data_IF_245664389189
#
_entry.id   IF_245664389189
#
_cell.length_a   1.000
_cell.length_b   1.000
_cell.length_c   1.000
_cell.angle_alpha   90.00
_cell.angle_beta   90.00
_cell.angle_gamma   90.00
#
_symmetry.space_group_name_H-M   'P 1'
#
loop_
_entity.id
_entity.type
_entity.pdbx_description
1 polymer ?
#
# COMPACT_ATOMS: atom_id res chain seq x y z
N UNK A 1 57.34 21.00 -49.41
CA UNK A 1 57.11 20.14 -47.75
C UNK A 1 55.37 19.58 -48.00
N UNK A 2 55.10 19.10 -47.20
CA UNK A 2 54.27 17.86 -47.75
C UNK A 2 52.89 18.31 -46.35
N UNK A 3 51.81 18.26 -47.03
CA UNK A 3 50.22 18.08 -46.36
C UNK A 3 50.24 17.15 -44.84
N UNK A 4 49.87 17.99 -43.73
CA UNK A 4 48.90 16.83 -43.25
C UNK A 4 48.17 18.28 -42.46
N UNK A 5 46.76 17.97 -42.86
CA UNK A 5 45.85 18.36 -42.26
C UNK A 5 45.38 18.66 -40.68
N UNK A 6 45.05 18.77 -40.12
CA UNK A 6 44.22 19.08 -38.98
C UNK A 6 42.74 18.99 -38.87
N UNK A 7 42.31 17.50 -38.86
CA UNK A 7 40.92 16.76 -39.24
C UNK A 7 40.62 15.58 -38.34
N UNK A 8 40.79 16.80 -36.65
CA UNK A 8 40.20 16.06 -35.90
C UNK A 8 39.54 16.60 -34.70
N UNK A 9 38.40 17.59 -35.31
CA UNK A 9 37.16 18.04 -34.35
C UNK A 9 35.71 17.59 -34.11
N UNK A 10 35.90 16.90 -35.30
CA UNK A 10 34.32 16.64 -35.51
C UNK A 10 33.62 15.22 -35.18
N UNK A 11 34.61 14.60 -34.80
CA UNK A 11 34.12 12.71 -34.13
C UNK A 11 33.80 13.43 -32.58
N UNK A 12 34.92 14.03 -31.38
CA UNK A 12 34.47 14.07 -30.41
C UNK A 12 32.93 14.54 -30.05
N UNK A 13 32.12 15.65 -30.92
CA UNK A 13 30.96 16.20 -30.11
C UNK A 13 30.18 15.02 -30.75
N UNK A 14 30.15 14.19 -31.94
CA UNK A 14 28.94 13.67 -32.00
C UNK A 14 28.95 12.10 -30.90
N UNK A 15 30.27 11.72 -30.79
CA UNK A 15 30.75 10.83 -29.17
C UNK A 15 29.77 11.11 -28.52
N UNK A 16 30.16 12.79 -28.07
CA UNK A 16 29.61 12.97 -26.65
C UNK A 16 28.09 13.45 -26.91
N UNK A 17 27.60 13.58 -27.80
CA UNK A 17 25.80 13.43 -27.94
C UNK A 17 25.68 11.94 -28.07
N UNK A 18 26.70 11.02 -28.65
CA UNK A 18 25.86 9.36 -28.12
C UNK A 18 26.24 9.34 -26.72
N UNK A 19 27.62 9.51 -26.09
CA UNK A 19 27.40 9.26 -24.41
C UNK A 19 26.44 9.89 -23.84
N UNK A 20 25.66 11.08 -24.08
CA UNK A 20 24.82 11.96 -23.47
C UNK A 20 23.37 11.07 -23.96
N UNK A 21 23.20 10.77 -25.71
CA UNK A 21 21.84 10.03 -25.83
C UNK A 21 21.71 8.59 -24.95
N UNK A 22 22.97 7.92 -24.97
CA UNK A 22 23.08 6.51 -24.03
C UNK A 22 22.74 7.05 -22.54
N UNK A 23 23.25 7.48 -21.92
CA UNK A 23 23.15 8.07 -20.55
C UNK A 23 21.80 8.70 -20.50
N UNK A 24 21.25 9.02 -20.93
CA UNK A 24 19.51 9.56 -21.29
C UNK A 24 18.92 8.60 -21.06
N UNK A 25 19.11 7.41 -22.21
CA UNK A 25 18.27 6.47 -22.04
C UNK A 25 18.23 5.33 -21.09
N UNK A 26 19.28 5.49 -20.53
CA UNK A 26 19.53 4.82 -19.13
C UNK A 26 18.95 5.27 -17.67
N UNK A 27 18.55 6.92 -17.68
CA UNK A 27 18.17 7.46 -17.00
C UNK A 27 16.51 6.91 -17.15
N UNK A 28 15.96 7.27 -18.15
CA UNK A 28 14.23 6.42 -18.63
C UNK A 28 14.35 5.12 -18.07
N UNK A 29 14.88 4.48 -18.14
CA UNK A 29 14.43 2.99 -17.97
C UNK A 29 14.45 2.96 -16.36
N UNK A 30 15.64 3.75 -15.55
CA UNK A 30 16.00 3.48 -14.19
C UNK A 30 14.50 4.14 -13.78
N UNK A 31 14.11 5.76 -13.87
CA UNK A 31 12.85 6.09 -13.73
C UNK A 31 11.72 5.49 -13.91
N UNK A 32 11.52 4.22 -14.93
CA UNK A 32 10.40 3.79 -15.36
C UNK A 32 10.28 2.79 -14.19
N UNK A 33 11.92 2.00 -14.10
CA UNK A 33 11.56 1.00 -13.09
C UNK A 33 11.29 1.24 -11.51
N UNK A 34 11.83 2.74 -11.19
CA UNK A 34 11.66 3.45 -9.82
C UNK A 34 10.27 3.59 -9.50
N UNK A 35 9.23 4.05 -10.64
CA UNK A 35 8.15 4.05 -10.75
C UNK A 35 6.82 2.69 -10.26
N UNK A 36 7.55 1.39 -10.94
CA UNK A 36 6.67 0.34 -11.03
C UNK A 36 7.24 -0.01 -9.63
N UNK A 37 8.20 -0.49 -9.59
CA UNK A 37 8.77 -1.11 -8.12
C UNK A 37 8.46 -0.29 -6.62
N UNK A 38 8.30 1.09 -6.93
CA UNK A 38 7.39 1.94 -5.77
C UNK A 38 6.56 1.31 -5.58
N UNK A 39 5.50 1.27 -6.71
CA UNK A 39 3.77 1.45 -6.48
C UNK A 39 3.45 0.07 -6.02
N UNK A 40 4.19 -1.07 -6.45
CA UNK A 40 4.27 -2.54 -5.86
C UNK A 40 5.02 -2.95 -4.26
N UNK A 41 6.19 -2.13 -4.35
CA UNK A 41 6.42 -1.98 -2.01
C UNK A 41 4.54 -1.20 -1.79
N UNK A 42 4.43 -0.28 -2.15
CA UNK A 42 3.30 0.44 -1.28
C UNK A 42 2.03 -0.61 -1.02
N UNK A 43 1.68 -1.20 -2.54
CA UNK A 43 0.93 -2.37 -2.34
C UNK A 43 1.02 -3.48 -1.29
N UNK A 44 2.20 -4.23 -1.27
CA UNK A 44 2.70 -4.88 -0.06
C UNK A 44 2.72 -4.79 1.06
N UNK A 45 2.98 -3.45 1.56
CA UNK A 45 3.49 -2.32 2.60
C UNK A 45 1.82 -2.24 3.39
N UNK A 46 1.00 -2.13 2.18
CA UNK A 46 -0.59 -2.06 2.74
C UNK A 46 -1.27 -3.00 2.62
N UNK A 47 -0.66 -4.22 2.13
CA UNK A 47 -1.34 -5.56 2.61
C UNK A 47 -0.92 -5.92 3.65
N UNK A 48 0.36 -5.73 4.17
CA UNK A 48 0.78 -5.79 5.56
C UNK A 48 0.26 -4.83 6.90
N UNK A 49 0.23 -3.97 6.60
CA UNK A 49 -0.15 -3.13 7.33
C UNK A 49 -2.09 -3.52 8.09
N UNK A 50 -2.32 -3.87 6.43
CA UNK A 50 -4.42 -4.64 6.80
C UNK A 50 -4.39 -5.59 7.81
N UNK A 51 -3.50 -6.64 7.06
CA UNK A 51 -3.09 -7.93 8.11
C UNK A 51 -2.72 -7.58 9.70
N UNK A 52 -2.25 -6.78 9.75
CA UNK A 52 -1.70 -6.19 11.29
C UNK A 52 -2.71 -5.37 11.78
N UNK A 53 -4.04 -4.68 11.52
CA UNK A 53 -5.13 -4.44 12.10
C UNK A 53 -6.02 -5.29 12.03
N UNK A 54 -6.14 -6.35 11.35
CA UNK A 54 -7.13 -7.28 11.04
C UNK A 54 -6.65 -8.36 12.26
N UNK A 55 -5.44 -8.76 12.49
CA UNK A 55 -4.67 -9.70 13.69
C UNK A 55 -4.81 -8.93 14.90
N UNK A 56 -4.87 -7.41 15.10
CA UNK A 56 -4.84 -6.68 16.57
C UNK A 56 -6.22 -6.83 16.68
N UNK A 57 -7.27 -6.27 15.75
CA UNK A 57 -8.31 -6.24 16.05
C UNK A 57 -9.15 -7.75 16.46
N UNK A 58 -8.72 -8.81 15.85
CA UNK A 58 -9.54 -10.18 16.41
C UNK A 58 -8.86 -10.27 17.58
N UNK A 59 -7.46 -9.89 18.03
CA UNK A 59 -7.31 -10.54 19.20
C UNK A 59 -8.28 -9.35 20.70
N UNK A 60 -8.40 -8.05 19.63
CA UNK A 60 -8.75 -7.03 20.71
C UNK A 60 -10.65 -7.98 21.02
N UNK A 61 -10.88 -8.18 20.07
CA UNK A 61 -12.50 -9.18 20.51
C UNK A 61 -12.16 -10.04 20.89
N UNK A 62 -11.02 -10.90 21.57
CA UNK A 62 -10.85 -12.26 22.47
C UNK A 62 -10.88 -11.35 24.07
N UNK A 63 -11.06 -10.34 23.92
CA UNK A 63 -11.22 -9.10 25.27
C UNK A 63 -12.90 -8.69 25.26
N UNK A 64 -13.12 -8.31 24.41
CA UNK A 64 -14.49 -7.32 24.25
C UNK A 64 -15.20 -8.32 23.67
N UNK A 65 -16.71 -7.53 23.77
CA UNK A 65 -17.85 -8.66 23.27
C UNK A 65 -17.94 -8.78 22.20
N UNK A 66 -17.68 -7.72 21.18
CA UNK A 66 -17.79 -7.06 20.03
C UNK A 66 -16.96 -6.00 19.58
N UNK A 67 -16.97 -5.90 17.81
CA UNK A 67 -16.25 -4.40 17.18
C UNK A 67 -16.68 -3.48 18.01
N UNK A 68 -18.01 -2.80 18.84
CA UNK A 68 -18.28 -1.62 18.82
C UNK A 68 -17.48 -0.74 19.69
N UNK A 69 -17.38 0.50 19.01
CA UNK A 69 -16.41 1.78 18.85
C UNK A 69 -14.83 1.31 18.78
N UNK A 70 -14.78 0.24 18.19
CA UNK A 70 -13.12 0.17 17.66
C UNK A 70 -12.96 1.01 16.94
N UNK A 71 -12.11 1.45 17.81
CA UNK A 71 -10.73 2.48 16.39
C UNK A 71 -9.17 2.09 16.65
N UNK A 72 -8.27 2.79 15.64
CA UNK A 72 -6.80 2.68 16.02
C UNK A 72 -6.65 3.10 17.45
N UNK A 73 -6.73 4.23 18.50
CA UNK A 73 -6.92 4.14 19.34
C UNK A 73 -6.49 3.21 20.63
N UNK A 74 -8.09 2.29 20.56
CA UNK A 74 -8.39 1.62 21.27
C UNK A 74 -7.31 -0.01 21.12
N UNK A 75 -7.23 -0.17 19.71
CA UNK A 75 -5.98 -1.13 19.70
C UNK A 75 -4.80 -0.58 20.20
N UNK A 76 -4.25 0.51 20.06
CA UNK A 76 -2.92 0.93 21.10
C UNK A 76 -2.79 1.00 22.33
N UNK A 77 -4.37 1.45 23.10
CA UNK A 77 -4.48 1.80 24.29
C UNK A 77 -4.60 0.25 25.08
N UNK A 78 -5.29 -0.50 24.05
CA UNK A 78 -4.58 -2.66 24.38
C UNK A 78 -3.39 -2.89 23.88
N UNK A 79 -2.83 -1.74 23.90
CA UNK A 79 -1.07 -2.62 23.69
C UNK A 79 -1.05 -3.57 22.63
N UNK A 80 -2.31 -3.74 21.53
CA UNK A 80 -1.69 -4.13 20.23
C UNK A 80 -1.19 -4.06 19.22
N UNK A 81 -0.70 -2.72 19.13
CA UNK A 81 -0.34 -2.06 18.29
C UNK A 81 0.49 -1.10 18.66
N UNK A 82 1.78 -0.70 18.17
CA UNK A 82 2.38 0.17 18.85
C UNK A 82 2.29 1.80 18.64
N UNK A 83 2.69 2.67 20.08
CA UNK A 83 2.15 4.23 19.67
C UNK A 83 2.21 5.36 18.51
N UNK A 84 3.15 4.70 17.42
CA UNK A 84 3.52 5.33 16.17
C UNK A 84 1.85 5.30 15.40
N UNK A 85 1.10 3.95 15.88
CA UNK A 85 -0.04 3.64 14.90
C UNK A 85 -1.04 4.62 15.33
N UNK A 86 -1.43 5.64 16.20
CA UNK A 86 -2.58 6.42 16.43
C UNK A 86 -2.85 7.66 15.04
N UNK A 87 -1.35 7.46 14.54
CA UNK A 87 -1.16 8.76 13.27
C UNK A 87 -0.59 7.76 12.37
N UNK A 88 -0.60 6.47 11.80
CA UNK A 88 -0.33 5.99 10.98
C UNK A 88 -0.95 6.21 9.77
N UNK A 89 -0.03 6.53 8.81
CA UNK A 89 -0.36 6.97 7.29
C UNK A 89 -0.19 6.13 6.36
N UNK A 90 -0.76 5.97 5.61
CA UNK A 90 -0.84 4.47 3.97
C UNK A 90 0.34 5.40 3.73
N UNK A 91 0.69 4.33 2.34
CA UNK A 91 1.94 4.51 1.68
C UNK A 91 1.68 5.91 0.66
N UNK A 92 0.81 6.11 1.07
CA UNK A 92 0.26 7.57 0.28
C UNK A 92 -0.67 8.56 0.62
N UNK A 93 0.12 8.74 2.15
CA UNK A 93 0.11 9.71 2.69
C UNK A 93 -1.33 10.67 3.60
N UNK A 94 -1.91 9.03 3.33
CA UNK A 94 -3.43 9.68 4.15
C UNK A 94 -3.46 8.68 5.54
N UNK A 95 -4.37 9.37 6.41
CA UNK A 95 -4.26 8.50 7.74
C UNK A 95 -5.24 6.91 7.61
N UNK A 96 -4.92 6.31 8.27
CA UNK A 96 -5.30 4.77 7.69
C UNK A 96 -6.36 4.63 8.97
N UNK A 97 -7.91 4.28 8.76
CA UNK A 97 -8.96 4.12 9.32
C UNK A 97 -9.20 2.77 9.46
N UNK A 98 -10.14 2.78 11.12
CA UNK A 98 -10.25 1.36 11.27
C UNK A 98 -11.71 1.73 12.17
N UNK A 99 -12.92 0.77 12.28
CA UNK A 99 -14.01 0.96 12.42
C UNK A 99 -14.22 -0.57 12.47
N UNK A 100 -15.49 -0.61 13.39
CA UNK A 100 -16.66 -1.95 13.21
C UNK A 100 -17.44 -1.36 12.29
N UNK A 101 -17.71 -2.49 11.29
CA UNK A 101 -18.36 -2.44 10.30
C UNK A 101 -20.33 -1.92 10.37
N UNK A 102 -20.41 -0.80 9.95
CA UNK A 102 -21.96 -0.54 10.39
C UNK A 102 -22.88 -1.10 9.44
N UNK A 103 -22.96 -2.26 8.69
CA UNK A 103 -23.61 -3.13 8.01
C UNK A 103 -23.80 -4.74 8.70
N UNK A 104 -22.68 -4.35 9.92
CA UNK A 104 -22.66 -5.65 10.49
C UNK A 104 -24.07 -5.73 11.31
N UNK A 105 -24.93 -6.56 12.15
CA UNK A 105 -26.04 -6.45 12.45
C UNK A 105 -25.35 -7.26 14.24
N UNK A 106 -24.46 -7.89 14.33
CA UNK A 106 -23.79 -8.71 15.72
C UNK A 106 -22.36 -7.41 15.86
N UNK A 107 -21.96 -6.95 14.91
CA UNK A 107 -20.78 -6.16 15.16
C UNK A 107 -19.35 -7.10 15.20
N UNK A 108 -19.34 -8.01 14.41
CA UNK A 108 -18.65 -8.97 14.58
C UNK A 108 -17.92 -8.82 12.87
N UNK A 109 -17.80 -7.88 12.55
CA UNK A 109 -17.12 -7.42 11.12
C UNK A 109 -16.21 -5.98 11.54
N UNK A 110 -15.16 -6.34 11.22
CA UNK A 110 -14.24 -4.43 10.66
C UNK A 110 -14.33 -4.35 9.54
N UNK A 111 -14.31 -3.06 9.29
CA UNK A 111 -13.77 -2.11 8.06
C UNK A 111 -12.56 -1.18 8.43
N UNK A 112 -11.22 -2.22 7.14
CA UNK A 112 -10.70 -0.92 7.11
C UNK A 112 -9.78 -0.71 5.74
N UNK A 113 -10.23 0.80 5.97
CA UNK A 113 -9.86 1.99 5.41
C UNK A 113 -8.46 2.64 4.63
N UNK A 114 -8.43 2.81 3.95
CA UNK A 114 -7.05 3.21 3.07
C UNK A 114 -6.97 4.01 2.09
N UNK A 115 -7.16 5.22 2.57
CA UNK A 115 -7.98 6.40 1.58
C UNK A 115 -7.17 6.66 0.65
N UNK A 116 -5.95 7.24 0.55
CA UNK A 116 -4.56 7.11 -0.62
C UNK A 116 -4.78 6.39 -1.41
N UNK A 117 -5.04 5.08 -1.22
CA UNK A 117 -4.82 4.29 -2.51
C UNK A 117 -4.92 4.29 -3.79
N UNK A 118 -4.30 4.64 -5.09
CA UNK A 118 -4.99 4.95 -6.48
C UNK A 118 -5.66 3.36 -6.57
N UNK A 119 -7.17 3.35 -7.17
CA UNK A 119 -7.91 2.43 -8.17
C UNK A 119 -6.85 1.62 -8.39
N UNK A 120 -5.75 1.26 -9.11
CA UNK A 120 -4.80 0.18 -9.68
C UNK A 120 -4.36 -0.28 -8.36
N UNK A 121 -4.35 0.43 -7.26
CA UNK A 121 -3.96 -0.01 -6.01
C UNK A 121 -4.57 -1.32 -5.12
N UNK A 122 -5.95 -0.30 -4.84
CA UNK A 122 -7.06 -0.88 -4.62
C UNK A 122 -7.26 -2.83 -5.20
N UNK A 123 -7.51 -2.56 -6.24
CA UNK A 123 -7.87 -3.78 -7.17
C UNK A 123 -6.53 -4.69 -6.59
N UNK A 124 -5.10 -4.39 -6.79
CA UNK A 124 -4.10 -5.09 -6.51
C UNK A 124 -4.01 -5.51 -4.90
N UNK A 125 -4.29 -4.74 -4.36
CA UNK A 125 -4.82 -5.26 -2.52
C UNK A 125 -5.80 -6.16 -2.89
N UNK A 126 -6.92 -6.02 -3.29
CA UNK A 126 -7.99 -6.82 -2.88
C UNK A 126 -7.99 -7.83 -3.76
N UNK A 127 -7.16 -8.18 -4.60
CA UNK A 127 -6.85 -9.45 -5.78
C UNK A 127 -5.86 -10.31 -4.58
N UNK A 128 -4.87 -9.61 -3.68
CA UNK A 128 -3.91 -10.27 -3.22
C UNK A 128 -4.95 -10.99 -1.80
N UNK A 129 -5.60 -10.01 -1.22
CA UNK A 129 -6.64 -10.31 0.23
C UNK A 129 -7.61 -11.55 0.03
N UNK A 130 -8.41 -11.21 -1.19
CA UNK A 130 -9.25 -12.37 -1.65
C UNK A 130 -8.67 -13.69 -1.66
N UNK A 131 -7.19 -14.03 -2.39
CA UNK A 131 -7.12 -15.06 -2.58
C UNK A 131 -6.26 -15.86 -1.27
N UNK A 132 -5.90 -14.36 -0.26
CA UNK A 132 -5.78 -15.36 1.20
C UNK A 132 -7.20 -15.62 1.82
N UNK A 133 -8.17 -15.29 1.63
CA UNK A 133 -9.69 -15.40 1.68
C UNK A 133 -9.89 -14.53 3.41
N UNK A 134 -8.89 -13.77 3.53
CA UNK A 134 -9.26 -12.79 4.74
C UNK A 134 -10.74 -11.62 4.28
N UNK A 135 -10.96 -11.33 3.45
CA UNK A 135 -12.04 -10.08 3.10
C UNK A 135 -13.34 -10.93 2.72
N UNK A 136 -14.95 -10.43 3.08
CA UNK A 136 -15.90 -10.46 2.74
C UNK A 136 -16.45 -9.67 1.74
N UNK A 137 -16.01 -8.62 1.17
CA UNK A 137 -16.58 -7.45 0.44
C UNK A 137 -15.17 -6.05 0.45
N UNK A 138 -15.18 -6.20 -0.34
CA UNK A 138 -14.77 -4.96 -0.83
C UNK A 138 -15.48 -3.24 -1.50
N UNK A 139 -14.62 -2.01 -1.21
CA UNK A 139 -14.91 -1.33 -2.03
C UNK A 139 -13.96 -0.22 -2.38
N UNK A 140 -13.76 -0.26 -3.84
CA UNK A 140 -12.68 0.61 -4.30
C UNK A 140 -13.63 1.45 -5.13
N UNK A 141 -13.25 2.93 -4.49
CA UNK A 141 -14.25 3.81 -5.41
C UNK A 141 -12.59 5.17 -5.85
N UNK A 142 -12.99 5.75 -7.06
CA UNK A 142 -11.79 6.40 -7.40
C UNK A 142 -11.47 7.98 -6.03
N UNK A 143 -12.56 7.89 -5.47
CA UNK A 143 -12.41 8.87 -4.17
C UNK A 143 -12.11 8.48 -2.85
N UNK A 144 -12.06 7.48 -2.59
CA UNK A 144 -12.43 7.17 -0.95
C UNK A 144 -11.18 6.22 -0.72
N UNK A 145 -10.36 5.58 -1.49
CA UNK A 145 -9.47 5.08 -1.64
C UNK A 145 -9.94 3.11 -1.70
N UNK A 146 -9.34 2.45 -0.87
CA UNK A 146 -9.66 0.79 -0.28
C UNK A 146 -10.17 1.17 0.78
N UNK A 147 -11.03 0.21 1.20
CA UNK A 147 -11.90 0.08 1.90
C UNK A 147 -12.46 -1.29 2.10
N UNK A 148 -12.25 -2.51 2.87
CA UNK A 148 -12.29 -4.10 2.65
C UNK A 148 -13.04 -4.55 4.03
N UNK A 149 -14.21 -5.23 4.03
CA UNK A 149 -14.57 -5.81 5.13
C UNK A 149 -14.33 -7.32 5.27
N UNK A 150 -13.57 -7.35 7.10
CA UNK A 150 -13.16 -8.34 7.27
C UNK A 150 -13.96 -8.80 8.70
N UNK A 151 -14.87 -10.28 8.52
CA UNK A 151 -15.60 -10.62 9.60
C UNK A 151 -14.56 -11.22 10.40
N UNK A 152 -15.34 -11.78 12.34
CA UNK A 152 -14.48 -12.37 12.74
C UNK A 152 -14.41 -13.72 12.56
N UNK A 153 -13.08 -14.40 12.70
CA UNK A 153 -13.20 -15.65 12.35
C UNK A 153 -14.41 -16.26 13.17
N UNK A 154 -15.10 -17.00 12.47
CA UNK A 154 -16.26 -18.16 13.23
C UNK A 154 -15.77 -18.75 14.61
N UNK A 155 -16.15 -18.19 15.25
CA UNK A 155 -15.86 -19.03 16.96
C UNK A 155 -16.49 -20.14 17.01
N UNK A 156 -16.35 -21.41 16.40
CA UNK A 156 -16.72 -22.90 16.65
C UNK A 156 -16.70 -22.83 18.03
N UNK A 157 -17.50 -22.92 19.11
CA UNK A 157 -17.99 -23.04 19.88
C UNK A 157 -17.39 -24.55 20.49
N UNK A 158 -16.66 -24.09 21.16
CA UNK A 158 -16.44 -25.55 22.43
C UNK A 158 -17.15 -25.31 23.44
#
# INVERSE_FOLDING_TARGET
MLHTGNKHSGIGLLELMLSLAIIASILLMATRYFIQANAANKVTETTQIIGTLVNASFKWLEAEPNFENLDLDKLVDAKLLPEDWRNKKDPWGQLIKISHYAGSKDFQSIEVTIPGAPKTACENINDILSKQGMIAEQVCTDSSGYAGIYPAPHQDSK
#
